data_IF_183986479892
#
_entry.id   IF_183986479892
#
_cell.length_a   1.000
_cell.length_b   1.000
_cell.length_c   1.000
_cell.angle_alpha   90.00
_cell.angle_beta   90.00
_cell.angle_gamma   90.00
#
_symmetry.space_group_name_H-M   'P 1'
#
loop_
_entity.id
_entity.type
_entity.pdbx_description
1 polymer ?
#
# COMPACT_ATOMS: atom_id res chain seq x y z
N UNK A 1 -5.43 19.66 -0.53
CA UNK A 1 -6.87 20.38 0.70
C UNK A 1 -7.38 19.03 0.92
N UNK A 2 -7.49 17.63 -0.06
CA UNK A 2 -8.22 16.57 -0.18
C UNK A 2 -7.83 16.05 0.82
N UNK A 3 -6.30 15.47 0.82
CA UNK A 3 -5.65 14.33 1.67
C UNK A 3 -5.72 14.85 3.26
N UNK A 4 -5.70 16.54 3.89
CA UNK A 4 -6.18 16.77 4.81
C UNK A 4 -7.36 16.17 5.24
N UNK A 5 -8.40 16.20 4.47
CA UNK A 5 -9.89 16.07 5.08
C UNK A 5 -9.88 14.47 5.61
N UNK A 6 -9.16 13.38 4.27
CA UNK A 6 -9.47 12.31 4.49
C UNK A 6 -8.42 11.95 5.52
N UNK A 7 -7.24 12.06 5.98
CA UNK A 7 -6.28 12.35 7.68
C UNK A 7 -7.62 12.74 8.58
N UNK A 8 -8.00 14.19 8.74
CA UNK A 8 -8.96 14.37 9.81
C UNK A 8 -9.76 13.78 10.07
N UNK A 9 -10.16 13.49 9.10
CA UNK A 9 -12.11 12.17 9.01
C UNK A 9 -11.67 10.57 9.67
N UNK A 10 -10.25 10.24 9.17
CA UNK A 10 -9.79 8.80 9.26
C UNK A 10 -8.69 8.47 10.33
N UNK A 11 -7.89 9.77 10.54
CA UNK A 11 -6.70 9.09 10.83
C UNK A 11 -6.47 9.97 12.75
N UNK A 12 -6.28 9.87 13.60
CA UNK A 12 -6.58 9.91 15.22
C UNK A 12 -5.41 10.43 15.45
N UNK A 13 -4.09 10.14 14.52
CA UNK A 13 -2.79 10.90 14.47
C UNK A 13 -2.63 11.79 14.17
N UNK A 14 -3.47 12.92 13.62
CA UNK A 14 -3.67 14.22 13.18
C UNK A 14 -2.98 15.58 14.35
N UNK A 15 -2.59 15.56 14.19
CA UNK A 15 -2.09 16.85 15.19
C UNK A 15 -1.82 18.38 14.75
N UNK A 16 -1.06 18.41 13.69
CA UNK A 16 -0.93 19.88 13.48
C UNK A 16 -1.11 19.76 12.29
N UNK A 17 -1.57 20.87 11.72
CA UNK A 17 -2.06 21.64 10.23
C UNK A 17 -1.41 22.90 10.64
N UNK A 18 -0.42 22.99 9.33
CA UNK A 18 0.07 24.53 8.88
C UNK A 18 -0.65 25.15 7.96
N UNK A 19 -1.27 26.01 7.89
CA UNK A 19 -2.28 26.44 6.69
C UNK A 19 -1.81 27.98 6.24
N UNK A 20 -2.17 28.43 4.84
CA UNK A 20 -1.73 30.19 4.78
C UNK A 20 -3.40 30.43 4.91
N UNK A 21 -2.97 32.09 5.28
CA UNK A 21 -3.97 32.75 6.57
C UNK A 21 -5.06 32.75 5.40
N UNK A 22 -5.18 32.65 4.06
CA UNK A 22 -6.53 32.95 3.36
C UNK A 22 -7.16 31.22 2.69
N UNK A 23 -6.45 30.36 3.46
CA UNK A 23 -7.13 28.90 3.21
C UNK A 23 -7.84 28.32 3.65
N UNK A 24 -9.36 27.77 3.54
CA UNK A 24 -10.25 27.50 3.90
C UNK A 24 -9.68 26.56 4.33
N UNK A 25 -10.09 25.58 5.63
CA UNK A 25 -9.48 24.50 6.16
C UNK A 25 -10.86 23.19 6.29
N UNK A 26 -10.66 22.01 5.82
CA UNK A 26 -12.26 21.12 6.12
C UNK A 26 -12.58 21.00 8.44
N UNK A 27 -13.57 20.65 8.67
CA UNK A 27 -13.76 20.25 9.97
C UNK A 27 -12.34 19.64 10.55
N UNK A 28 -11.98 19.92 11.27
CA UNK A 28 -11.04 19.64 12.42
C UNK A 28 -11.10 19.40 13.69
N UNK A 29 -10.71 18.41 14.17
CA UNK A 29 -10.71 18.48 15.70
C UNK A 29 -10.25 19.13 16.57
N UNK A 30 -11.14 19.35 17.79
CA UNK A 30 -10.24 20.50 18.57
C UNK A 30 -8.78 20.19 19.28
N UNK A 31 -8.42 18.96 19.18
CA UNK A 31 -6.85 18.45 19.82
C UNK A 31 -6.00 18.78 18.42
N UNK A 32 -6.63 19.21 17.40
CA UNK A 32 -5.16 19.81 15.94
C UNK A 32 -5.06 21.16 16.44
N UNK A 33 -3.67 21.09 16.42
CA UNK A 33 -3.40 22.23 16.42
C UNK A 33 -3.22 23.22 15.12
N UNK A 34 -3.79 24.20 14.62
CA UNK A 34 -3.85 24.94 13.44
C UNK A 34 -2.66 26.39 13.49
N UNK A 35 -1.75 25.98 12.84
CA UNK A 35 -0.72 27.34 12.89
C UNK A 35 -1.04 28.04 11.31
N UNK A 36 -1.27 29.06 11.36
CA UNK A 36 -1.75 30.29 10.38
C UNK A 36 -0.50 30.59 9.79
N UNK A 37 0.30 31.01 8.95
CA UNK A 37 1.69 31.58 8.25
C UNK A 37 1.38 31.78 6.88
N UNK A 38 1.93 33.05 6.62
CA UNK A 38 2.38 33.69 4.98
C UNK A 38 2.30 32.72 4.14
N UNK A 39 2.68 33.35 3.05
CA UNK A 39 2.99 32.17 1.68
C UNK A 39 4.03 32.24 1.90
N UNK A 40 4.97 33.02 1.59
CA UNK A 40 6.20 32.50 1.80
C UNK A 40 7.38 31.96 2.51
N UNK A 41 6.39 31.80 4.22
CA UNK A 41 7.03 30.66 4.90
C UNK A 41 6.48 29.71 4.27
N UNK A 42 5.06 29.49 4.04
CA UNK A 42 4.97 28.39 3.47
C UNK A 42 5.70 27.42 2.73
N UNK A 43 6.32 27.99 1.79
CA UNK A 43 7.00 27.61 0.57
C UNK A 43 8.22 27.17 0.95
N UNK A 44 8.95 27.95 2.29
CA UNK A 44 10.26 27.54 2.93
C UNK A 44 9.77 26.40 3.39
N UNK A 45 8.86 25.96 4.48
CA UNK A 45 8.69 24.69 4.91
C UNK A 45 7.99 23.54 4.48
N UNK A 46 7.62 23.73 2.85
CA UNK A 46 7.21 22.68 2.17
C UNK A 46 8.19 21.96 1.71
N UNK A 47 7.86 20.51 1.48
CA UNK A 47 9.01 19.56 0.98
C UNK A 47 8.14 19.48 -0.90
N UNK A 48 7.02 20.20 -1.54
CA UNK A 48 6.83 20.26 -2.89
C UNK A 48 7.00 21.98 -3.28
N UNK A 49 7.87 21.53 -4.53
CA UNK A 49 8.02 23.25 -5.54
C UNK A 49 6.77 24.26 -5.52
N UNK A 50 5.35 23.32 -5.46
CA UNK A 50 4.19 24.48 -5.36
C UNK A 50 3.20 23.59 -4.30
N UNK A 51 3.37 24.25 -3.24
CA UNK A 51 2.24 23.90 -1.82
C UNK A 51 1.04 24.08 -2.02
N UNK A 52 0.32 23.31 -1.81
CA UNK A 52 -1.41 23.83 -2.00
C UNK A 52 -1.78 24.53 -0.75
N UNK A 53 -1.42 25.23 -0.38
CA UNK A 53 -1.68 26.14 0.69
C UNK A 53 -1.87 25.62 2.26
N UNK A 54 -1.55 24.30 2.56
CA UNK A 54 -1.47 23.40 4.23
C UNK A 54 -0.69 22.18 4.05
N UNK A 55 -0.08 22.16 4.77
CA UNK A 55 0.95 20.76 5.38
C UNK A 55 0.24 20.31 6.52
N UNK A 56 0.34 19.07 7.16
CA UNK A 56 -0.04 18.50 8.13
C UNK A 56 0.90 17.53 9.05
N UNK A 57 0.58 17.41 9.75
CA UNK A 57 1.58 16.65 10.65
C UNK A 57 1.29 15.69 11.71
N UNK A 58 1.66 14.17 11.19
CA UNK A 58 0.72 12.97 12.03
C UNK A 58 1.61 12.25 12.68
N UNK A 59 1.06 11.45 14.09
CA UNK A 59 1.98 10.65 14.28
C UNK A 59 1.88 9.66 13.75
N UNK A 60 3.52 9.10 13.83
CA UNK A 60 3.36 7.61 12.97
C UNK A 60 2.61 6.37 14.20
N UNK A 61 1.55 5.65 13.61
CA UNK A 61 0.62 4.67 14.19
C UNK A 61 1.93 3.58 15.00
N UNK A 62 1.52 2.97 16.44
CA UNK A 62 2.46 2.26 16.88
C UNK A 62 2.41 0.74 15.61
N UNK A 63 3.40 0.25 15.84
CA UNK A 63 3.75 -0.96 14.85
C UNK A 63 2.93 -1.97 15.50
N UNK A 64 2.03 -2.81 15.15
CA UNK A 64 1.28 -3.98 15.51
C UNK A 64 1.57 -5.17 14.88
N UNK A 65 1.47 -5.79 15.74
CA UNK A 65 2.03 -7.75 15.20
C UNK A 65 1.05 -7.86 13.72
N UNK A 66 1.57 -8.39 12.96
CA UNK A 66 0.43 -8.14 11.58
C UNK A 66 -0.09 -9.83 12.03
N UNK A 67 -1.35 -10.11 11.26
CA UNK A 67 -1.96 -11.57 10.93
C UNK A 67 -2.08 -11.65 9.47
N UNK A 68 -1.94 -12.84 9.00
CA UNK A 68 -2.10 -13.18 7.81
C UNK A 68 -4.03 -13.61 7.62
N UNK A 69 -4.52 -13.06 7.05
CA UNK A 69 -6.21 -13.96 6.61
C UNK A 69 -6.03 -14.24 5.14
N UNK A 70 -6.96 -15.26 4.79
CA UNK A 70 -7.37 -15.50 3.47
C UNK A 70 -7.46 -14.39 2.99
N UNK A 71 -7.39 -14.18 1.74
CA UNK A 71 -7.60 -13.17 0.48
C UNK A 71 -6.73 -12.23 1.51
N UNK A 72 -5.17 -12.36 1.85
CA UNK A 72 -4.31 -10.87 2.15
C UNK A 72 -3.72 -10.80 0.69
N UNK A 73 -3.15 -9.75 0.11
CA UNK A 73 -2.13 -9.43 -0.71
C UNK A 73 -0.43 -9.42 0.20
N UNK A 74 0.00 -9.52 -0.02
CA UNK A 74 1.53 -9.72 0.21
C UNK A 74 2.32 -8.98 -1.02
N UNK A 75 3.13 -7.90 -0.45
CA UNK A 75 3.55 -7.40 -1.50
C UNK A 75 5.39 -7.43 -1.06
N UNK A 76 6.25 -8.12 -1.45
CA UNK A 76 7.92 -8.16 -1.81
C UNK A 76 8.61 -7.46 -2.84
N UNK A 77 9.12 -6.42 -1.77
CA UNK A 77 10.30 -5.30 -2.53
C UNK A 77 9.62 -4.64 -3.50
N UNK A 78 8.44 -4.05 -3.22
CA UNK A 78 7.42 -2.80 -3.95
C UNK A 78 8.11 -1.41 -3.56
N UNK A 79 9.40 -1.43 -4.45
CA UNK A 79 10.23 -0.13 -4.04
C UNK A 79 9.83 1.42 -4.53
N UNK A 80 8.84 1.50 -5.55
CA UNK A 80 8.52 2.47 -5.97
C UNK A 80 7.25 3.47 -5.00
N UNK A 81 7.41 4.55 -4.35
CA UNK A 81 6.25 5.31 -3.71
C UNK A 81 5.18 5.29 -3.87
N UNK A 82 5.37 5.42 -5.71
CA UNK A 82 4.21 5.75 -6.30
C UNK A 82 2.90 4.60 -6.61
N UNK A 83 3.74 3.07 -6.53
CA UNK A 83 3.28 2.09 -7.18
C UNK A 83 2.68 1.59 -5.85
N UNK A 84 3.60 1.62 -4.56
CA UNK A 84 3.19 0.96 -3.71
C UNK A 84 1.83 1.97 -3.33
N UNK A 85 1.66 3.56 -3.24
CA UNK A 85 0.35 4.27 -2.86
C UNK A 85 -0.80 4.14 -3.86
N UNK A 86 -0.51 3.34 -5.22
CA UNK A 86 -1.11 2.91 -6.30
C UNK A 86 -1.67 2.08 -5.90
N UNK A 87 -1.36 0.66 -5.43
CA UNK A 87 -1.78 -0.40 -4.92
C UNK A 87 -2.41 -0.42 -3.39
N UNK A 88 -2.22 0.06 -2.27
CA UNK A 88 -2.98 0.32 -1.46
C UNK A 88 -4.44 0.66 -1.60
N UNK A 89 -3.74 2.55 -2.14
CA UNK A 89 -5.34 2.78 -2.93
C UNK A 89 -6.46 1.66 -3.26
N UNK A 90 -6.10 0.92 -4.22
CA UNK A 90 -6.99 -0.02 -5.10
C UNK A 90 -7.34 -1.22 -3.85
N UNK A 91 -6.72 -1.66 -3.07
CA UNK A 91 -6.72 -2.57 -1.94
C UNK A 91 -7.54 -1.83 -1.15
N UNK A 92 -7.38 -0.65 -0.05
CA UNK A 92 -8.17 0.10 0.40
C UNK A 92 -9.97 -0.29 -0.06
N UNK A 93 -10.01 0.30 -1.85
CA UNK A 93 -11.34 0.41 -2.51
C UNK A 93 -12.33 -0.93 -3.01
N UNK A 94 -11.30 -1.79 -2.70
CA UNK A 94 -11.80 -3.28 -2.75
C UNK A 94 -11.48 -4.20 -1.46
N UNK A 95 -11.58 -3.60 -0.48
CA UNK A 95 -11.17 -3.98 1.13
C UNK A 95 -10.56 -5.85 1.35
N UNK A 96 -9.20 -5.26 0.69
CA UNK A 96 -8.19 -6.34 0.60
C UNK A 96 -7.20 -5.93 1.82
N UNK A 97 -7.35 -6.72 2.41
CA UNK A 97 -6.02 -6.54 3.60
C UNK A 97 -4.48 -6.56 3.11
N UNK A 98 -3.57 -5.62 3.21
CA UNK A 98 -2.23 -5.58 2.54
C UNK A 98 -1.18 -6.23 3.58
N UNK A 99 -0.46 -6.89 3.07
CA UNK A 99 1.14 -7.08 4.09
C UNK A 99 2.47 -6.31 3.24
N UNK A 100 3.01 -5.68 3.97
CA UNK A 100 4.24 -5.13 3.32
C UNK A 100 5.33 -6.27 3.85
N UNK A 101 6.01 -6.99 2.70
CA UNK A 101 7.56 -7.48 3.19
C UNK A 101 8.63 -6.82 3.00
N UNK A 102 9.88 -7.11 3.39
CA UNK A 102 11.17 -6.52 3.44
C UNK A 102 11.27 -5.90 2.10
N UNK A 103 11.48 -5.15 1.88
CA UNK A 103 12.56 -4.37 0.98
C UNK A 103 11.21 -3.29 0.11
N UNK A 104 10.12 -3.25 0.57
CA UNK A 104 9.18 -1.95 -0.04
C UNK A 104 9.32 -0.76 0.45
N UNK A 105 8.71 0.05 -0.22
CA UNK A 105 8.68 1.82 0.43
C UNK A 105 8.22 2.20 1.36
N UNK A 106 8.40 2.92 1.70
CA UNK A 106 7.78 3.71 3.36
C UNK A 106 6.62 4.11 3.04
N UNK A 107 5.54 3.41 3.89
CA UNK A 107 4.09 3.44 3.53
C UNK A 107 4.01 5.33 4.04
N UNK A 108 4.67 5.74 4.64
CA UNK A 108 4.37 7.17 5.37
C UNK A 108 5.31 8.47 4.23
N UNK A 109 6.25 8.09 3.53
CA UNK A 109 6.69 8.29 2.48
C UNK A 109 5.85 9.65 1.76
N UNK A 110 6.19 10.87 2.14
CA UNK A 110 5.30 12.05 0.99
C UNK A 110 4.25 11.34 -0.37
N UNK A 111 5.39 10.64 -0.84
CA UNK A 111 4.81 10.47 -2.68
C UNK A 111 3.75 9.19 -2.40
N UNK A 112 4.18 8.10 -1.85
CA UNK A 112 3.11 7.24 -1.20
C UNK A 112 1.68 7.66 -0.84
N UNK A 113 1.72 8.47 0.28
CA UNK A 113 0.94 8.95 0.84
C UNK A 113 -0.09 9.80 -0.04
N UNK A 114 0.47 10.49 -0.87
CA UNK A 114 0.31 11.11 -2.06
C UNK A 114 -0.52 10.22 -3.63
N UNK A 115 0.35 9.32 -3.46
CA UNK A 115 -0.46 8.47 -4.48
C UNK A 115 -1.55 7.88 -4.18
N UNK A 116 -1.28 7.45 -2.59
CA UNK A 116 -2.60 6.64 -2.02
C UNK A 116 -4.01 7.24 -2.00
N UNK A 117 -4.14 8.25 -2.39
CA UNK A 117 -5.16 9.29 -2.33
C UNK A 117 -5.83 9.93 -0.38
N UNK A 118 -4.69 9.06 0.57
CA UNK A 118 -5.59 8.94 1.75
C UNK A 118 -5.95 7.37 2.26
N UNK A 119 -5.99 6.23 1.26
CA UNK A 119 -5.82 4.91 1.81
C UNK A 119 -5.28 4.77 2.61
N UNK A 120 -4.21 5.30 3.24
CA UNK A 120 -2.90 5.08 4.19
C UNK A 120 -3.56 5.38 5.77
N UNK A 121 -4.85 6.10 5.87
CA UNK A 121 -5.11 6.66 6.75
C UNK A 121 -6.31 6.00 7.48
N UNK A 122 -6.86 4.94 6.00
CA UNK A 122 -8.12 4.09 6.49
C UNK A 122 -7.49 3.31 7.20
N UNK A 123 -6.93 2.10 5.75
CA UNK A 123 -6.03 0.86 6.22
C UNK A 123 -4.75 1.33 6.10
N UNK A 124 -4.18 0.21 7.43
CA UNK A 124 -2.78 0.65 7.82
C UNK A 124 -2.64 -0.25 7.47
N UNK A 125 -1.36 -0.93 6.42
CA UNK A 125 -0.30 -1.98 6.16
C UNK A 125 0.06 -2.68 7.37
N UNK A 126 0.44 -3.71 7.17
CA UNK A 126 1.21 -4.33 8.34
C UNK A 126 2.05 -5.04 7.91
N UNK A 127 3.64 -4.30 8.72
CA UNK A 127 4.61 -4.94 8.12
C UNK A 127 5.47 -6.02 8.27
N UNK A 128 5.91 -7.08 7.96
CA UNK A 128 6.46 -8.27 8.19
C UNK A 128 7.59 -8.94 7.84
N UNK A 129 8.18 -9.60 7.83
CA UNK A 129 9.41 -10.42 7.78
C UNK A 129 9.02 -11.00 6.78
N UNK A 130 10.13 -11.60 5.52
CA UNK A 130 9.26 -12.45 4.55
C UNK A 130 9.31 -13.93 5.60
N UNK A 131 10.16 -14.23 6.27
CA UNK A 131 9.64 -15.29 7.54
C UNK A 131 8.93 -15.59 7.90
N UNK A 132 8.47 -14.44 8.74
CA UNK A 132 7.53 -13.92 9.39
C UNK A 132 5.65 -14.50 8.84
N UNK A 133 5.99 -14.05 7.42
CA UNK A 133 4.50 -13.98 6.54
C UNK A 133 4.62 -15.90 6.08
N UNK A 134 5.35 -16.02 5.98
CA UNK A 134 5.96 -17.71 5.51
C UNK A 134 5.21 -18.68 6.74
N UNK A 135 5.89 -18.17 8.32
CA UNK A 135 5.20 -19.10 9.37
C UNK A 135 4.14 -18.53 9.62
N UNK A 136 3.24 -17.24 9.26
CA UNK A 136 1.56 -16.66 9.53
C UNK A 136 1.02 -18.05 8.79
N UNK A 137 1.76 -18.06 7.37
CA UNK A 137 0.57 -18.61 6.38
C UNK A 137 0.98 -20.24 6.68
N UNK A 138 1.46 -20.35 6.99
CA UNK A 138 1.75 -22.06 8.00
C UNK A 138 0.86 -22.51 8.71
N UNK A 139 0.94 -21.42 9.51
CA UNK A 139 0.69 -21.76 11.02
C UNK A 139 -1.23 -21.82 11.08
N UNK A 140 -1.64 -20.69 10.02
CA UNK A 140 -3.06 -20.29 9.57
C UNK A 140 -3.47 -21.54 8.23
N UNK A 141 -2.88 -22.37 7.75
CA UNK A 141 -3.32 -23.00 6.92
C UNK A 141 -3.67 -22.03 5.36
N UNK A 142 -3.12 -21.35 5.79
CA UNK A 142 -3.49 -20.46 4.18
C UNK A 142 -2.02 -20.67 3.24
N UNK A 143 -2.87 -20.75 2.19
CA UNK A 143 -1.95 -21.28 1.14
C UNK A 143 -1.40 -20.70 0.54
N UNK A 144 -0.19 -20.39 0.24
CA UNK A 144 0.60 -18.99 -0.50
C UNK A 144 0.96 -19.00 -1.75
N UNK A 145 0.32 -18.28 -2.68
CA UNK A 145 0.48 -18.29 -4.09
C UNK A 145 1.31 -17.29 -4.53
N UNK A 146 1.92 -17.08 -5.38
CA UNK A 146 3.50 -15.94 -6.03
C UNK A 146 2.92 -16.33 -7.62
N UNK A 147 2.55 -14.66 -7.89
CA UNK A 147 2.69 -14.05 -8.73
C UNK A 147 3.76 -14.76 -9.84
N UNK A 148 4.19 -14.96 -11.03
CA UNK A 148 5.33 -15.60 -11.16
C UNK A 148 5.11 -16.04 -12.86
N UNK A 149 5.88 -15.56 -13.94
CA UNK A 149 5.83 -15.83 -15.37
C UNK A 149 6.30 -16.98 -15.26
N UNK A 150 6.29 -18.33 -15.08
CA UNK A 150 7.10 -19.88 -15.30
C UNK A 150 6.18 -20.62 -15.92
N UNK A 151 6.42 -21.67 -16.80
CA UNK A 151 5.61 -22.46 -17.80
C UNK A 151 4.89 -23.41 -16.64
N UNK A 152 4.93 -23.34 -15.33
CA UNK A 152 4.32 -24.26 -14.49
C UNK A 152 3.24 -23.17 -13.70
N UNK A 153 2.93 -22.22 -13.90
CA UNK A 153 1.88 -21.04 -13.19
C UNK A 153 0.64 -21.14 -14.18
N UNK A 154 -0.18 -21.56 -13.27
CA UNK A 154 -1.66 -21.30 -13.25
C UNK A 154 -2.63 -20.05 -13.32
N UNK A 155 -3.47 -20.33 -14.79
CA UNK A 155 -3.90 -19.05 -14.60
C UNK A 155 -4.65 -18.43 -13.81
N UNK A 156 -4.11 -17.12 -12.96
CA UNK A 156 -5.13 -16.88 -11.72
C UNK A 156 -6.62 -16.51 -11.68
N UNK A 157 -7.20 -16.71 -13.10
CA UNK A 157 -8.60 -17.03 -13.51
C UNK A 157 -8.93 -18.79 -12.25
N UNK A 158 -8.34 -19.43 -12.67
CA UNK A 158 -8.48 -20.67 -12.36
C UNK A 158 -8.45 -20.99 -10.75
N UNK A 159 -7.39 -20.54 -10.05
CA UNK A 159 -6.34 -20.39 -8.80
C UNK A 159 -7.83 -19.46 -7.94
N UNK A 160 -8.21 -20.40 -6.60
CA UNK A 160 -8.67 -19.73 -5.60
C UNK A 160 -7.70 -18.85 -5.09
N UNK A 161 -7.85 -17.39 -5.18
CA UNK A 161 -7.41 -16.46 -4.15
C UNK A 161 -8.13 -16.00 -2.86
N UNK A 162 -9.21 -16.16 -2.87
CA UNK A 162 -10.06 -15.81 -1.40
C UNK A 162 -9.67 -16.53 -0.40
N UNK A 163 -9.58 -17.63 -0.69
CA UNK A 163 -8.60 -19.14 0.62
C UNK A 163 -7.32 -18.40 0.37
N UNK A 164 -6.14 -17.90 -0.30
CA UNK A 164 -5.05 -17.89 -0.37
C UNK A 164 -4.34 -16.53 0.33
N UNK A 165 -3.07 -16.25 0.58
CA UNK A 165 -2.28 -15.34 0.27
C UNK A 165 -2.03 -14.68 -0.79
N UNK A 166 -1.83 -13.67 -1.65
CA UNK A 166 -1.01 -14.18 -3.08
C UNK A 166 -0.19 -12.97 -2.87
N UNK A 167 1.33 -12.91 -3.41
CA UNK A 167 2.50 -12.68 -2.74
C UNK A 167 2.68 -11.84 -4.35
N UNK A 168 3.01 -10.36 -4.86
CA UNK A 168 3.46 -9.64 -5.56
C UNK A 168 4.70 -9.48 -5.65
N UNK A 169 5.74 -9.50 -6.50
CA UNK A 169 6.96 -9.25 -6.57
C UNK A 169 7.00 -7.58 -7.11
N UNK A 170 8.81 -7.16 -6.79
CA UNK A 170 9.00 -5.82 -7.61
C UNK A 170 8.98 -6.45 -8.57
N UNK A 171 9.17 -5.04 -9.83
CA UNK A 171 9.32 -4.96 -10.75
C UNK A 171 10.80 -5.65 -11.47
N UNK A 172 11.81 -5.32 -10.82
CA UNK A 172 13.04 -5.45 -11.25
C UNK A 172 13.71 -6.88 -10.73
N UNK A 173 13.30 -7.54 -9.90
CA UNK A 173 13.41 -8.46 -9.16
C UNK A 173 12.34 -9.88 -9.30
N UNK A 174 11.18 -9.36 -9.22
CA UNK A 174 9.79 -10.58 -9.10
C UNK A 174 9.88 -10.80 -7.23
N UNK A 175 9.58 -11.60 -6.77
CA UNK A 175 9.58 -12.57 -5.48
C UNK A 175 10.81 -13.28 -5.23
N UNK A 176 11.18 -12.88 -4.17
CA UNK A 176 12.36 -13.43 -3.52
C UNK A 176 12.29 -15.09 -3.65
N UNK A 177 13.30 -15.80 -3.69
CA UNK A 177 13.60 -17.34 -3.84
C UNK A 177 12.91 -17.81 -2.52
N UNK A 178 13.08 -17.35 -1.32
CA UNK A 178 12.71 -17.89 -0.27
C UNK A 178 10.72 -18.28 -0.05
N UNK A 179 10.31 -16.67 -0.51
CA UNK A 179 8.59 -17.01 -0.92
C UNK A 179 8.23 -17.70 -1.99
N UNK A 180 9.07 -17.83 -2.88
CA UNK A 180 8.80 -17.89 -4.28
C UNK A 180 8.92 -19.93 -4.10
N UNK A 181 9.95 -20.29 -3.20
CA UNK A 181 10.20 -21.88 -2.77
C UNK A 181 8.99 -22.13 -1.65
N UNK A 182 8.34 -21.46 -1.13
CA UNK A 182 7.49 -21.59 -0.04
C UNK A 182 5.96 -21.54 -0.50
N UNK A 183 5.46 -21.23 -1.81
CA UNK A 183 4.87 -21.01 -2.59
C UNK A 183 4.01 -21.86 -2.95
N UNK A 184 2.83 -22.62 -2.42
CA UNK A 184 2.22 -23.56 -2.85
C UNK A 184 2.06 -23.71 -4.65
N UNK A 185 1.56 -22.70 -4.74
CA UNK A 185 0.82 -22.54 -6.07
C UNK A 185 1.83 -21.49 -6.84
N UNK A 186 2.48 -21.14 -8.08
CA UNK A 186 2.25 -20.34 -8.72
C UNK A 186 1.74 -19.70 -9.70
N UNK A 187 0.59 -18.66 -9.93
CA UNK A 187 -0.35 -18.16 -10.61
C UNK A 187 -0.06 -16.84 -11.84
N UNK A 188 -0.36 -17.06 -13.04
CA UNK A 188 0.42 -16.00 -13.70
C UNK A 188 -1.16 -15.09 -14.30
N UNK A 189 -0.77 -14.05 -14.79
CA UNK A 189 -1.40 -12.75 -15.65
C UNK A 189 -1.25 -13.42 -16.84
N UNK A 190 -2.49 -14.07 -17.53
CA UNK A 190 -1.67 -13.92 -18.70
C UNK A 190 -1.66 -12.94 -20.08
N UNK A 191 -0.76 -12.84 -20.76
CA UNK A 191 -0.33 -11.55 -21.62
C UNK A 191 -0.47 -11.63 -22.93
N UNK A 192 -0.02 -11.10 -23.73
CA UNK A 192 0.64 -11.50 -24.87
C UNK A 192 1.89 -11.56 -24.75
N UNK A 193 2.84 -12.44 -25.43
CA UNK A 193 3.95 -12.66 -25.59
C UNK A 193 4.73 -11.99 -25.94
N UNK A 194 4.66 -10.95 -26.30
CA UNK A 194 5.75 -9.34 -27.03
C UNK A 194 5.41 -8.92 -25.51
N UNK A 195 5.00 -9.29 -24.15
CA UNK A 195 5.15 -8.17 -23.07
C UNK A 195 6.01 -9.79 -22.21
N UNK A 196 6.89 -8.57 -21.80
CA UNK A 196 7.55 -9.03 -20.51
C UNK A 196 7.40 -8.79 -19.16
N UNK A 197 6.78 -7.76 -18.93
CA UNK A 197 6.25 -7.84 -17.46
C UNK A 197 4.71 -6.40 -17.68
N UNK A 198 4.06 -6.33 -16.42
CA UNK A 198 3.26 -5.55 -16.40
C UNK A 198 3.47 -4.79 -15.03
N UNK A 199 3.59 -3.09 -14.68
CA UNK A 199 3.92 -2.89 -14.00
C UNK A 199 3.00 -2.91 -12.36
N UNK A 200 3.82 -2.97 -11.69
CA UNK A 200 4.01 -3.82 -10.45
C UNK A 200 2.33 -3.38 -10.08
N UNK A 201 2.13 -1.59 -9.66
CA UNK A 201 0.41 -1.77 -9.46
C UNK A 201 -0.94 -2.14 -10.38
N UNK A 202 0.21 -2.25 -11.59
CA UNK A 202 -1.39 -3.00 -12.37
C UNK A 202 -1.61 -4.11 -12.43
N UNK A 203 -0.82 -4.96 -12.34
CA UNK A 203 -0.43 -6.36 -11.57
C UNK A 203 -1.22 -6.52 -10.38
N UNK A 204 -1.17 -5.92 -9.35
CA UNK A 204 -1.55 -5.76 -7.78
C UNK A 204 -3.31 -5.66 -8.49
N UNK A 205 -3.81 -4.71 -9.17
CA UNK A 205 -5.16 -4.33 -9.21
C UNK A 205 -5.62 -5.27 -10.11
N UNK A 206 -4.86 -6.64 -10.97
CA UNK A 206 -5.43 -7.02 -11.61
C UNK A 206 -6.00 -8.62 -10.74
N UNK A 207 -4.97 -8.55 -9.73
CA UNK A 207 -4.97 -9.75 -9.09
C UNK A 207 -5.62 -9.51 -8.10
N UNK A 208 -6.15 -8.08 -6.94
CA UNK A 208 -7.00 -7.43 -5.97
C UNK A 208 -8.56 -7.89 -6.47
N UNK A 209 -8.89 -7.53 -8.04
CA UNK A 209 -9.95 -7.48 -8.41
C UNK A 209 -10.62 -8.81 -8.69
N UNK A 210 -9.37 -9.94 -8.65
CA UNK A 210 -9.71 -11.54 -8.84
C UNK A 210 -10.17 -12.36 -7.56
N UNK A 211 -9.60 -11.72 -6.74
CA UNK A 211 -9.76 -11.76 -5.31
C UNK A 211 -10.78 -11.67 -4.93
N UNK A 212 -11.62 -10.58 -5.59
CA UNK A 212 -13.21 -9.89 -4.87
C UNK A 212 -14.14 -10.77 -6.24
N UNK A 213 -13.64 -11.71 -6.57
CA UNK A 213 -14.78 -12.37 -7.66
C UNK A 213 -15.02 -13.66 -7.20
#
# INVERSE_FOLDING_TARGET
MKLLAEAARWYPGLHTVIAEEHVELCKLSDTVRVVRVPRDVMQSVSLMDAPQGAIFLCRLPERKPGTILPGTLLLDGIQDPGNLGTILRTADALEVPVVLLDGCADTYNPKTVRASMGAVFRTQPVSMTRQQAIAACREAHIPLLATAMSADAVDLRQADLRAAAVVIGSEGQGICPELFAAAEQKIIIPMSPRCESLNAAVAATIVLWQMKR
#
